data_IF_142877281254
#
_entry.id   IF_142877281254
#
_cell.length_a   1.000
_cell.length_b   1.000
_cell.length_c   1.000
_cell.angle_alpha   90.00
_cell.angle_beta   90.00
_cell.angle_gamma   90.00
#
_symmetry.space_group_name_H-M   'P 1'
#
loop_
_entity.id
_entity.type
_entity.pdbx_description
1 polymer ?
#
# COMPACT_ATOMS: atom_id res chain seq x y z
N UNK A 1 -14.90 -8.75 -4.16
CA UNK A 1 -15.58 -7.34 -4.53
C UNK A 1 -17.07 -7.91 -4.79
N UNK A 2 -17.47 -8.52 -5.18
CA UNK A 2 -19.36 -9.07 -5.38
C UNK A 2 -19.83 -9.38 -3.54
N UNK A 3 -19.43 -10.05 -2.75
CA UNK A 3 -19.78 -10.38 -2.01
C UNK A 3 -19.35 -9.36 -1.06
N UNK A 4 -18.92 -8.47 -0.90
CA UNK A 4 -18.77 -7.46 0.22
C UNK A 4 -20.18 -6.19 -0.23
N UNK A 5 -20.32 -5.81 -1.85
CA UNK A 5 -21.33 -5.38 -2.29
C UNK A 5 -22.52 -6.02 -2.22
N UNK A 6 -22.99 -7.09 -1.97
CA UNK A 6 -23.98 -8.13 -1.77
C UNK A 6 -24.26 -7.76 -0.04
N UNK A 7 -23.12 -7.88 0.45
CA UNK A 7 -23.47 -8.04 1.98
C UNK A 7 -23.77 -6.28 2.64
N UNK A 8 -23.27 -5.39 2.03
CA UNK A 8 -23.77 -3.99 2.38
C UNK A 8 -25.02 -3.69 1.73
N UNK A 9 -25.59 -4.48 0.75
CA UNK A 9 -26.90 -4.42 0.30
C UNK A 9 -27.83 -5.05 1.04
N UNK A 10 -27.86 -5.85 1.43
CA UNK A 10 -28.57 -7.03 2.72
C UNK A 10 -28.44 -6.13 4.10
N UNK A 11 -27.66 -5.32 4.50
CA UNK A 11 -27.47 -4.72 5.88
C UNK A 11 -28.44 -3.20 5.71
N UNK A 12 -28.33 -2.89 3.99
CA UNK A 12 -29.33 -1.70 3.93
C UNK A 12 -30.70 -1.68 4.05
N UNK A 13 -30.92 -2.97 3.18
CA UNK A 13 -32.20 -3.29 3.30
C UNK A 13 -32.86 -3.99 4.28
N UNK A 14 -32.38 -4.27 5.07
CA UNK A 14 -32.62 -5.14 7.09
C UNK A 14 -32.67 -3.83 7.27
N UNK A 15 -32.14 -2.52 7.42
CA UNK A 15 -32.21 -1.27 8.25
C UNK A 15 -33.53 -0.61 7.88
N UNK A 16 -33.88 -0.67 6.69
CA UNK A 16 -35.00 -0.10 5.90
C UNK A 16 -36.22 -0.77 6.58
N UNK A 17 -36.24 -2.14 5.91
CA UNK A 17 -37.77 -3.18 6.39
C UNK A 17 -37.69 -3.01 7.82
N UNK A 18 -36.74 -3.03 8.73
CA UNK A 18 -37.40 -2.78 10.26
C UNK A 18 -37.41 -1.41 10.79
N UNK A 19 -37.08 -0.21 10.26
CA UNK A 19 -37.78 1.05 10.20
C UNK A 19 -36.76 2.09 10.44
N UNK A 20 -35.23 1.31 10.93
CA UNK A 20 -34.14 1.61 11.59
C UNK A 20 -33.59 3.24 10.75
N UNK A 21 -34.25 3.96 10.45
CA UNK A 21 -34.07 5.54 9.83
C UNK A 21 -32.64 5.98 10.33
N UNK A 22 -32.77 6.58 11.56
CA UNK A 22 -31.30 7.22 12.00
C UNK A 22 -30.49 6.43 11.99
N UNK A 23 -30.19 5.18 11.89
CA UNK A 23 -29.28 3.96 12.11
C UNK A 23 -29.25 4.15 10.61
N UNK A 24 -30.04 4.04 9.27
CA UNK A 24 -29.62 3.60 8.15
C UNK A 24 -28.52 5.17 7.83
N UNK A 25 -29.28 6.35 8.20
CA UNK A 25 -28.62 7.72 8.07
C UNK A 25 -27.24 7.74 8.42
N UNK A 26 -26.69 7.32 9.29
CA UNK A 26 -25.91 7.52 10.09
C UNK A 26 -24.88 6.49 9.46
N UNK A 27 -24.96 4.92 9.17
CA UNK A 27 -24.69 4.33 8.40
C UNK A 27 -24.22 4.81 6.76
N UNK A 28 -24.80 5.42 6.09
CA UNK A 28 -24.44 5.87 5.31
C UNK A 28 -23.48 7.16 5.07
N UNK A 29 -23.91 8.00 5.95
CA UNK A 29 -22.98 9.30 6.35
C UNK A 29 -21.25 8.46 6.52
N UNK A 30 -20.97 7.75 7.87
CA UNK A 30 -20.51 6.72 7.54
C UNK A 30 -19.92 6.02 6.85
N UNK A 31 -20.48 5.38 5.22
CA UNK A 31 -20.04 5.34 4.41
C UNK A 31 -19.61 6.19 3.34
N UNK A 32 -19.73 7.15 3.70
CA UNK A 32 -19.46 8.53 2.50
C UNK A 32 -18.41 9.06 2.79
N UNK A 33 -17.58 8.91 3.87
CA UNK A 33 -16.13 9.10 4.38
C UNK A 33 -15.29 8.24 3.68
N UNK A 34 -14.39 9.46 3.34
CA UNK A 34 -12.99 8.45 2.10
C UNK A 34 -12.36 6.81 2.54
N UNK A 35 -12.79 6.88 4.25
CA UNK A 35 -12.16 5.78 5.08
C UNK A 35 -12.29 4.25 4.31
N UNK A 36 -13.38 4.34 3.18
CA UNK A 36 -13.38 2.99 3.17
C UNK A 36 -13.67 3.19 1.47
N UNK A 37 -13.34 4.38 0.63
CA UNK A 37 -13.18 4.13 -0.51
C UNK A 37 -11.98 4.26 -1.31
N UNK A 38 -10.95 3.25 -1.17
CA UNK A 38 -10.06 2.87 -1.29
C UNK A 38 -8.36 4.22 -0.95
N UNK A 39 -7.41 3.44 -1.81
CA UNK A 39 -6.37 4.37 -1.68
C UNK A 39 -5.86 5.99 -1.95
N UNK A 40 -6.17 6.52 -1.69
CA UNK A 40 -5.91 8.16 -1.97
C UNK A 40 -4.44 8.10 -2.38
N UNK A 41 -4.21 7.41 -3.75
CA UNK A 41 -3.12 7.30 -5.02
C UNK A 41 -2.62 8.76 -4.50
N UNK A 42 -2.60 9.81 -4.85
CA UNK A 42 -2.16 10.99 -4.55
C UNK A 42 -1.07 11.07 -3.26
N UNK A 43 -2.20 11.18 -2.50
CA UNK A 43 -1.34 11.23 -0.94
C UNK A 43 -0.36 10.27 -0.57
N UNK A 44 -0.26 9.33 -1.06
CA UNK A 44 0.71 7.72 -1.17
C UNK A 44 1.83 8.52 -2.03
N UNK A 45 1.63 8.83 -2.79
CA UNK A 45 2.71 9.57 -3.98
C UNK A 45 3.34 10.16 -3.49
N UNK A 46 2.62 11.40 -2.78
CA UNK A 46 3.36 12.70 -2.06
C UNK A 46 4.06 12.33 -0.58
N UNK A 47 3.15 10.89 0.07
CA UNK A 47 4.20 10.45 0.77
C UNK A 47 5.62 9.94 0.88
N UNK A 48 5.67 9.38 -0.30
CA UNK A 48 6.96 8.41 -1.01
C UNK A 48 7.72 9.57 -1.58
N UNK A 49 7.55 10.20 -2.06
CA UNK A 49 8.32 10.86 -2.99
C UNK A 49 8.33 12.31 -2.32
N UNK A 50 7.79 12.75 -1.30
CA UNK A 50 8.48 14.14 -0.88
C UNK A 50 8.56 13.44 0.81
N UNK A 51 8.08 12.62 1.33
CA UNK A 51 8.83 12.36 2.58
C UNK A 51 9.69 11.15 2.68
N UNK A 52 9.32 10.00 2.32
CA UNK A 52 10.30 8.46 2.67
C UNK A 52 11.34 8.71 1.78
N UNK A 53 11.40 9.33 0.75
CA UNK A 53 12.39 9.38 -0.43
C UNK A 53 13.66 10.06 0.48
N UNK A 54 13.26 11.61 0.09
CA UNK A 54 13.80 13.19 0.57
C UNK A 54 14.44 12.34 2.00
N UNK A 55 14.11 12.34 2.96
CA UNK A 55 14.19 12.11 3.99
C UNK A 55 14.95 10.75 4.62
N UNK A 56 15.13 9.69 3.68
CA UNK A 56 15.94 8.40 3.95
C UNK A 56 14.97 7.59 5.21
N UNK A 57 13.21 7.52 4.90
CA UNK A 57 12.74 6.60 5.64
C UNK A 57 12.54 5.65 5.05
N UNK A 58 13.72 4.62 4.84
CA UNK A 58 13.77 2.96 4.22
C UNK A 58 12.48 2.51 5.13
N UNK A 59 12.31 2.35 6.48
CA UNK A 59 11.59 1.50 7.01
C UNK A 59 10.20 2.04 6.15
N UNK A 60 9.85 3.03 6.74
CA UNK A 60 8.40 3.63 6.10
C UNK A 60 8.11 3.37 5.02
N UNK A 61 8.77 3.08 4.02
CA UNK A 61 8.64 3.05 2.64
C UNK A 61 8.19 1.62 2.35
N UNK A 62 9.41 0.73 3.20
CA UNK A 62 9.02 -0.74 3.34
C UNK A 62 8.05 -1.40 3.66
N UNK A 63 7.34 -0.76 5.07
CA UNK A 63 6.35 -0.95 5.56
C UNK A 63 4.75 -0.56 4.57
N UNK A 64 5.62 0.06 4.15
CA UNK A 64 4.14 0.97 3.09
C UNK A 64 3.91 -0.76 1.59
N UNK A 65 4.84 -0.33 1.10
CA UNK A 65 5.13 -1.77 0.27
C UNK A 65 4.74 -3.44 0.65
N UNK A 66 4.95 -3.67 2.20
CA UNK A 66 4.54 -4.80 2.74
C UNK A 66 3.53 -4.99 2.88
N UNK A 67 2.58 -3.31 3.26
CA UNK A 67 1.06 -3.70 3.34
C UNK A 67 0.43 -3.56 2.08
N UNK A 68 0.88 -2.94 0.55
CA UNK A 68 -0.08 -3.42 -0.25
C UNK A 68 0.35 -4.78 -0.78
N UNK A 69 1.55 -5.45 -0.77
CA UNK A 69 1.54 -6.80 -0.57
C UNK A 69 0.62 -7.53 0.07
N UNK A 70 0.90 -7.47 1.79
CA UNK A 70 -0.39 -8.35 1.95
C UNK A 70 -1.93 -7.55 1.47
N UNK A 71 -1.95 -6.56 1.48
CA UNK A 71 -3.44 -6.21 1.08
C UNK A 71 -4.10 -6.92 -0.44
N UNK A 72 -3.00 -6.83 -1.28
CA UNK A 72 -3.15 -7.15 -2.77
C UNK A 72 -3.17 -8.58 -2.31
N UNK A 73 -2.36 -9.61 -1.47
CA UNK A 73 -2.46 -11.21 -1.35
C UNK A 73 -3.58 -11.65 -1.24
N UNK A 74 -4.64 -10.44 -1.03
CA UNK A 74 -6.29 -11.34 -0.65
C UNK A 74 -6.74 -11.39 -2.14
N UNK A 75 -6.48 -11.24 -3.29
CA UNK A 75 -6.62 -11.37 -4.74
C UNK A 75 -5.71 -12.18 -5.36
N UNK A 76 -6.91 -13.00 -6.08
CA UNK A 76 -6.64 -13.92 -6.91
C UNK A 76 -5.65 -13.53 -8.09
N UNK A 77 -5.08 -12.52 -8.25
CA UNK A 77 -4.64 -11.56 -9.82
C UNK A 77 -3.12 -12.09 -9.88
N UNK A 78 -2.76 -12.91 -10.27
CA UNK A 78 -1.25 -12.92 -10.60
C UNK A 78 -1.07 -11.92 -11.52
N UNK A 79 -1.54 -11.41 -12.39
CA UNK A 79 -0.91 -10.00 -13.18
C UNK A 79 -0.84 -8.55 -11.98
N UNK A 80 -1.76 -8.73 -11.36
CA UNK A 80 -1.38 -7.87 -10.30
C UNK A 80 -0.36 -7.99 -9.48
N UNK A 81 -0.37 -8.84 -8.57
CA UNK A 81 0.71 -9.63 -8.10
C UNK A 81 2.53 -9.21 -8.59
N UNK A 82 2.30 -9.67 -10.08
CA UNK A 82 3.30 -9.13 -10.68
C UNK A 82 3.89 -7.67 -10.67
N UNK A 83 3.14 -7.24 -11.07
CA UNK A 83 3.22 -5.63 -11.81
C UNK A 83 3.34 -4.93 -10.08
N UNK A 84 2.75 -5.39 -8.82
CA UNK A 84 3.43 -4.97 -7.62
C UNK A 84 4.88 -5.09 -7.64
N UNK A 85 4.93 -6.12 -7.71
CA UNK A 85 6.55 -6.48 -7.27
C UNK A 85 7.47 -5.57 -8.43
N UNK A 86 7.30 -5.46 -9.37
CA UNK A 86 8.03 -4.54 -10.25
C UNK A 86 8.32 -3.04 -10.04
N UNK A 87 6.69 -2.48 -9.21
CA UNK A 87 6.63 -1.24 -8.52
C UNK A 87 7.63 -1.29 -7.73
N UNK A 88 7.39 -2.26 -6.78
CA UNK A 88 8.44 -2.23 -5.28
C UNK A 88 10.09 -1.96 -5.66
N UNK A 89 10.56 -3.35 -6.73
CA UNK A 89 11.52 -3.19 -7.18
C UNK A 89 12.30 -1.66 -7.53
N UNK A 90 11.62 -1.26 -8.18
CA UNK A 90 11.75 0.15 -9.14
C UNK A 90 11.28 1.40 -8.16
N UNK A 91 11.10 1.48 -6.84
CA UNK A 91 11.21 2.21 -5.89
C UNK A 91 12.33 2.06 -5.06
N UNK A 92 12.06 0.43 -4.45
CA UNK A 92 13.66 0.44 -3.79
C UNK A 92 15.20 0.91 -4.67
N UNK A 93 15.11 0.33 -5.61
CA UNK A 93 16.61 0.97 -6.76
C UNK A 93 16.63 2.49 -6.87
N UNK A 94 14.99 3.16 -6.54
CA UNK A 94 15.14 4.41 -6.74
C UNK A 94 15.45 5.26 -5.54
N UNK A 95 15.16 4.45 -4.43
CA UNK A 95 15.26 5.24 -2.91
C UNK A 95 16.96 4.71 -3.22
N UNK A 96 17.48 3.76 -3.12
CA UNK A 96 18.93 3.69 -3.28
C UNK A 96 19.70 4.76 -4.33
N UNK A 97 19.26 4.92 -5.15
CA UNK A 97 19.94 5.73 -5.95
C UNK A 97 20.08 7.49 -5.55
N UNK A 98 18.88 7.46 -5.18
CA UNK A 98 18.43 8.92 -4.16
C UNK A 98 19.67 9.13 -3.31
N UNK A 99 19.75 8.30 -2.44
CA UNK A 99 20.55 8.15 -0.69
C UNK A 99 21.91 7.94 -1.48
N UNK A 100 22.55 7.83 -2.60
CA UNK A 100 23.56 7.53 -2.73
C UNK A 100 24.11 9.05 -3.59
N UNK A 101 23.16 9.51 -4.14
CA UNK A 101 22.95 11.32 -4.90
C UNK A 101 23.19 12.31 -3.55
N UNK A 102 22.90 11.70 -2.85
CA UNK A 102 22.80 12.60 -1.65
C UNK A 102 24.04 12.63 -0.95
N UNK A 103 25.04 11.50 -1.13
CA UNK A 103 26.10 11.54 -0.68
C UNK A 103 25.97 10.30 1.29
N UNK A 104 24.81 9.97 1.47
CA UNK A 104 24.12 9.31 2.55
C UNK A 104 24.94 7.80 2.69
N UNK A 105 25.87 7.80 2.33
CA UNK A 105 26.81 6.33 2.54
C UNK A 105 26.26 5.77 3.58
N UNK A 106 26.06 6.01 5.05
CA UNK A 106 25.62 5.79 5.97
C UNK A 106 24.40 4.80 6.06
N UNK A 107 23.50 5.84 4.86
CA UNK A 107 22.11 5.32 4.68
C UNK A 107 21.99 3.93 3.81
N UNK A 108 22.62 4.33 2.81
CA UNK A 108 23.27 2.81 1.86
C UNK A 108 23.27 2.05 2.74
N UNK A 109 24.41 1.71 3.55
CA UNK A 109 24.53 0.40 4.73
C UNK A 109 23.34 0.20 5.57
N UNK A 110 22.60 1.00 6.01
CA UNK A 110 21.54 0.71 6.76
C UNK A 110 20.46 0.57 6.46
N UNK A 111 20.18 0.89 5.38
CA UNK A 111 19.21 -0.08 4.28
C UNK A 111 19.40 -1.52 3.84
N UNK A 112 20.84 -1.70 3.01
CA UNK A 112 21.44 -3.06 3.00
C UNK A 112 21.39 -4.03 3.91
N UNK A 113 21.85 -3.70 4.96
CA UNK A 113 21.85 -4.41 6.10
C UNK A 113 20.60 -4.88 6.88
N UNK A 114 19.59 -4.15 6.71
CA UNK A 114 18.29 -4.22 7.05
C UNK A 114 17.61 -5.45 6.57
N UNK A 115 17.77 -5.38 4.63
CA UNK A 115 16.86 -5.72 3.95
C UNK A 115 17.69 -7.06 2.82
N UNK A 116 18.99 -6.68 3.10
CA UNK A 116 19.83 -7.88 2.26
C UNK A 116 19.03 -9.34 2.42
N UNK A 117 19.05 -9.87 2.81
CA UNK A 117 17.91 -11.16 3.07
C UNK A 117 16.90 -11.07 2.42
N UNK A 118 15.64 -9.93 2.81
CA UNK A 118 14.44 -9.92 1.74
C UNK A 118 14.87 -9.51 0.14
N UNK A 119 15.78 -8.93 -0.07
CA UNK A 119 16.52 -8.69 -1.48
C UNK A 119 16.91 -9.74 -1.94
N UNK A 120 17.89 -11.01 -1.70
CA UNK A 120 18.42 -12.01 -1.99
C UNK A 120 17.47 -13.03 -1.98
N UNK A 121 16.24 -13.15 -1.32
CA UNK A 121 15.49 -14.24 -1.64
C UNK A 121 14.78 -13.84 -3.24
N UNK A 122 14.80 -12.73 -3.52
CA UNK A 122 14.20 -11.88 -5.06
C UNK A 122 15.37 -11.83 -5.99
N UNK A 123 16.04 -12.39 -5.92
CA UNK A 123 17.33 -11.98 -6.44
C UNK A 123 17.11 -12.76 -8.20
N UNK A 124 16.40 -12.84 -9.07
CA UNK A 124 16.53 -12.51 -10.05
C UNK A 124 16.42 -11.57 -10.85
N UNK A 125 16.32 -10.11 -10.65
CA UNK A 125 16.39 -8.95 -10.79
C UNK A 125 17.53 -7.90 -10.62
N UNK A 126 18.00 -8.43 -9.41
CA UNK A 126 18.99 -7.65 -8.71
C UNK A 126 20.35 -8.18 -8.96
N UNK A 127 20.86 -8.65 -10.08
CA UNK A 127 22.24 -9.32 -10.08
C UNK A 127 22.40 -9.53 -11.43
N UNK A 128 21.92 -8.88 -12.74
CA UNK A 128 21.61 -8.21 -13.53
C UNK A 128 22.53 -7.09 -13.90
#
# INVERSE_FOLDING_TARGET
MEKMQHAKELVREFLVFRGFTNTLESYEAELRTNIGKGFEVDKILDLIFSLYVPKFHADSLLALLGFFKHYLSSSSDASLASTLSKLEASLLRFYVVHVVQCNRKDKVVDFFTLYVAELLQRSQDWTN
#
